data_IF_364025109717
#
_entry.id   IF_364025109717
#
_cell.length_a   1.000
_cell.length_b   1.000
_cell.length_c   1.000
_cell.angle_alpha   90.00
_cell.angle_beta   90.00
_cell.angle_gamma   90.00
#
_symmetry.space_group_name_H-M   'P 1'
#
loop_
_entity.id
_entity.type
_entity.pdbx_description
1 polymer ?
#
# COMPACT_ATOMS: atom_id res chain seq x y z
N UNK A 1 35.50 -8.33 12.08
CA UNK A 1 35.53 -8.19 11.19
C UNK A 1 34.45 -9.07 10.06
N UNK A 2 33.43 -10.51 11.07
CA UNK A 2 32.17 -10.98 10.40
C UNK A 2 31.39 -9.60 10.09
N UNK A 3 31.19 -8.87 10.84
CA UNK A 3 30.04 -7.46 11.05
C UNK A 3 30.20 -6.97 10.03
N UNK A 4 31.61 -6.92 9.66
CA UNK A 4 31.47 -5.64 8.59
C UNK A 4 31.36 -6.19 7.05
N UNK A 5 32.08 -7.81 6.83
CA UNK A 5 31.40 -8.68 5.69
C UNK A 5 30.17 -8.76 5.58
N UNK A 6 29.06 -9.18 6.96
CA UNK A 6 28.36 -8.79 6.26
C UNK A 6 27.25 -8.21 5.83
N UNK A 7 27.42 -6.63 6.34
CA UNK A 7 26.66 -5.44 6.41
C UNK A 7 27.06 -4.90 4.75
N UNK A 8 28.45 -5.37 4.41
CA UNK A 8 28.97 -5.29 2.47
C UNK A 8 28.02 -6.21 1.88
N UNK A 9 27.49 -7.32 2.56
CA UNK A 9 26.82 -8.35 1.60
C UNK A 9 25.60 -7.40 1.69
N UNK A 10 24.96 -7.29 2.92
CA UNK A 10 23.65 -6.46 2.40
C UNK A 10 23.92 -5.40 1.83
N UNK A 11 24.45 -4.86 1.92
CA UNK A 11 24.70 -3.48 0.89
C UNK A 11 24.49 -4.07 -0.67
N UNK A 12 25.89 -5.52 -0.84
CA UNK A 12 25.89 -5.28 -2.21
C UNK A 12 24.49 -6.28 -2.58
N UNK A 13 23.51 -6.63 -1.99
CA UNK A 13 22.13 -7.24 -2.30
C UNK A 13 20.93 -6.16 -2.95
N UNK A 14 21.43 -5.43 -2.02
CA UNK A 14 20.66 -4.25 -2.12
C UNK A 14 20.96 -3.26 -3.65
N UNK A 15 22.21 -3.27 -3.27
CA UNK A 15 22.80 -2.71 -5.33
C UNK A 15 22.27 -3.56 -5.95
N UNK A 16 22.27 -4.80 -5.97
CA UNK A 16 22.21 -5.67 -7.28
C UNK A 16 20.60 -5.71 -7.86
N UNK A 17 19.92 -6.06 -6.49
CA UNK A 17 18.32 -5.72 -6.29
C UNK A 17 18.08 -4.34 -7.42
N UNK A 18 18.50 -3.01 -6.62
CA UNK A 18 18.55 -1.80 -7.53
C UNK A 18 19.11 -1.40 -8.74
N UNK A 19 20.10 -2.95 -9.24
CA UNK A 19 20.62 -2.51 -10.21
C UNK A 19 20.11 -3.12 -11.64
N UNK A 20 19.13 -4.26 -10.98
CA UNK A 20 18.17 -5.51 -11.60
C UNK A 20 19.00 -6.76 -11.86
N UNK A 21 20.01 -6.72 -11.13
CA UNK A 21 21.15 -8.08 -11.13
C UNK A 21 20.30 -9.34 -10.07
N UNK A 22 19.01 -9.27 -10.52
CA UNK A 22 18.82 -10.18 -9.95
C UNK A 22 19.09 -11.71 -9.16
N UNK A 23 19.67 -12.02 -10.34
CA UNK A 23 20.20 -13.79 -9.81
C UNK A 23 21.17 -13.72 -8.92
N UNK A 24 22.10 -12.14 -9.26
CA UNK A 24 22.92 -12.17 -8.26
C UNK A 24 23.20 -11.44 -6.63
N UNK A 25 21.76 -11.01 -6.82
CA UNK A 25 21.62 -10.32 -5.38
C UNK A 25 20.77 -11.76 -4.94
N UNK A 26 20.11 -12.48 -5.80
CA UNK A 26 19.51 -14.08 -5.11
C UNK A 26 20.88 -14.99 -4.47
N UNK A 27 22.05 -14.91 -5.38
CA UNK A 27 23.14 -15.71 -4.93
C UNK A 27 23.45 -15.38 -3.41
N UNK A 28 23.77 -13.86 -3.40
CA UNK A 28 24.72 -13.61 -2.36
C UNK A 28 23.60 -13.55 -1.09
N UNK A 29 21.99 -13.85 -1.12
CA UNK A 29 21.17 -13.98 -0.29
C UNK A 29 21.33 -15.44 -0.19
N UNK A 30 21.28 -16.18 -0.87
CA UNK A 30 21.92 -17.97 -0.34
C UNK A 30 23.13 -18.00 0.64
N UNK A 31 23.89 -17.13 0.31
CA UNK A 31 25.13 -17.30 1.63
C UNK A 31 24.94 -16.12 2.93
N UNK A 32 23.45 -16.17 3.01
CA UNK A 32 22.95 -15.69 4.28
C UNK A 32 21.85 -16.33 4.88
N UNK A 33 21.75 -17.64 4.36
CA UNK A 33 21.09 -18.22 4.69
C UNK A 33 20.99 -18.70 6.09
N UNK A 34 22.25 -19.11 7.06
CA UNK A 34 22.18 -18.98 8.52
C UNK A 34 22.43 -17.90 8.92
N UNK A 35 22.08 -16.83 8.59
CA UNK A 35 21.85 -15.14 9.34
C UNK A 35 20.77 -15.49 9.93
N UNK A 36 20.90 -14.84 11.49
CA UNK A 36 19.85 -14.27 12.63
C UNK A 36 18.86 -13.69 11.85
N UNK A 37 17.54 -14.29 11.97
CA UNK A 37 15.93 -13.39 12.07
C UNK A 37 16.26 -12.21 12.20
N UNK A 38 16.38 -11.32 12.75
CA UNK A 38 16.41 -9.93 12.85
C UNK A 38 17.63 -9.24 12.00
N UNK A 39 18.70 -9.94 11.35
CA UNK A 39 19.56 -9.51 10.26
C UNK A 39 18.60 -9.69 8.85
N UNK A 40 17.99 -10.81 8.91
CA UNK A 40 17.42 -10.70 7.44
C UNK A 40 15.75 -9.84 7.79
N UNK A 41 15.51 -9.12 8.55
CA UNK A 41 14.44 -8.25 8.63
C UNK A 41 14.83 -7.07 7.92
N UNK A 42 15.91 -6.68 8.28
CA UNK A 42 16.75 -5.56 8.02
C UNK A 42 17.19 -5.43 6.41
N UNK A 43 17.64 -6.73 6.31
CA UNK A 43 17.86 -7.01 4.84
C UNK A 43 16.46 -6.33 3.56
N UNK A 44 15.65 -6.92 4.48
CA UNK A 44 13.86 -6.78 3.68
C UNK A 44 13.77 -5.32 4.04
N UNK A 45 13.69 -4.83 4.47
CA UNK A 45 13.89 -3.47 4.94
C UNK A 45 14.26 -2.62 3.85
N UNK A 46 15.86 -2.53 3.96
CA UNK A 46 16.58 -1.84 2.96
C UNK A 46 16.00 -2.20 1.59
N UNK A 47 15.30 -3.60 1.53
CA UNK A 47 15.18 -4.06 -0.12
C UNK A 47 14.04 -3.57 -0.73
N UNK A 48 12.92 -3.17 0.31
CA UNK A 48 11.50 -1.99 0.32
C UNK A 48 11.99 -0.79 0.05
N UNK A 49 13.00 -0.39 0.40
CA UNK A 49 13.08 1.15 0.29
C UNK A 49 14.03 1.77 -1.01
N UNK A 50 15.31 0.64 -1.18
CA UNK A 50 15.61 0.69 -2.29
C UNK A 50 14.49 0.42 -3.98
N UNK A 51 13.48 -0.25 -3.79
CA UNK A 51 12.63 -0.64 -4.53
C UNK A 51 11.79 0.62 -5.00
N UNK A 52 11.75 1.72 -4.05
CA UNK A 52 10.40 2.55 -4.60
C UNK A 52 10.63 3.32 -5.58
N UNK A 53 11.99 3.74 -5.84
CA UNK A 53 12.06 5.06 -6.87
C UNK A 53 12.29 3.43 -8.44
N UNK A 54 12.64 2.30 -7.83
CA UNK A 54 13.06 1.78 -9.31
C UNK A 54 11.53 1.30 -10.25
N UNK A 55 12.09 1.51 -11.58
CA UNK A 55 11.20 1.13 -12.59
C UNK A 55 9.85 -0.23 -12.44
N UNK A 56 8.96 -0.17 -12.97
CA UNK A 56 7.99 -1.51 -12.68
C UNK A 56 8.34 -2.73 -12.74
N UNK A 57 9.23 -2.74 -13.87
CA UNK A 57 9.55 -4.40 -14.28
C UNK A 57 10.65 -4.66 -13.56
N UNK A 58 11.86 -3.66 -12.92
CA UNK A 58 12.29 -4.13 -11.57
C UNK A 58 11.82 -4.07 -10.22
N UNK A 59 11.05 -3.26 -9.93
CA UNK A 59 10.07 -3.30 -8.95
C UNK A 59 9.15 -4.67 -8.48
N UNK A 60 8.53 -4.70 -9.28
CA UNK A 60 8.06 -6.66 -9.38
C UNK A 60 9.47 -7.68 -9.25
N UNK A 61 10.10 -7.50 -9.81
CA UNK A 61 11.30 -8.20 -9.61
C UNK A 61 12.16 -8.46 -8.33
N UNK A 62 12.19 -7.17 -7.29
CA UNK A 62 12.68 -7.16 -6.12
C UNK A 62 11.53 -7.24 -5.25
N UNK A 63 10.14 -7.04 -5.52
CA UNK A 63 9.10 -7.87 -4.40
C UNK A 63 9.44 -8.79 -4.67
N UNK A 64 9.25 -10.10 -6.08
CA UNK A 64 9.44 -11.26 -5.76
C UNK A 64 10.50 -11.73 -4.64
N UNK A 65 11.84 -11.16 -4.71
CA UNK A 65 12.70 -11.74 -4.10
C UNK A 65 12.49 -11.14 -2.32
N UNK A 66 11.65 -9.93 -2.39
CA UNK A 66 11.13 -10.13 -1.27
C UNK A 66 10.14 -11.10 -0.70
N UNK A 67 9.52 -11.71 -1.67
CA UNK A 67 8.16 -13.02 -0.85
C UNK A 67 8.98 -13.97 -0.58
N UNK A 68 10.22 -14.49 -1.37
CA UNK A 68 10.69 -15.25 -1.54
C UNK A 68 11.82 -15.25 -0.12
N UNK A 69 12.49 -14.27 0.61
CA UNK A 69 12.85 -13.78 1.76
C UNK A 69 12.25 -14.31 2.72
N UNK A 70 11.19 -12.80 3.09
CA UNK A 70 9.92 -13.18 3.72
C UNK A 70 9.56 -14.12 3.88
N UNK A 71 9.20 -15.23 3.14
CA UNK A 71 8.72 -16.43 3.58
C UNK A 71 9.33 -17.38 4.05
N UNK A 72 10.86 -17.29 4.12
CA UNK A 72 11.69 -18.26 4.76
C UNK A 72 12.11 -17.41 6.32
N UNK A 73 12.04 -16.13 6.15
CA UNK A 73 11.34 -15.45 7.81
C UNK A 73 10.67 -16.18 8.81
N UNK A 74 9.30 -16.09 7.79
CA UNK A 74 7.88 -16.67 8.60
C UNK A 74 8.33 -17.97 9.06
N UNK A 75 8.86 -18.79 8.09
CA UNK A 75 9.09 -20.01 9.08
C UNK A 75 10.16 -20.06 10.46
N UNK A 76 10.45 -18.87 10.51
CA UNK A 76 11.41 -18.39 11.82
C UNK A 76 10.78 -17.31 12.86
N UNK A 77 9.35 -17.37 12.14
CA UNK A 77 8.73 -15.88 13.05
C UNK A 77 8.53 -15.78 14.31
N UNK A 78 8.60 -17.57 15.10
CA UNK A 78 8.87 -17.69 16.38
C UNK A 78 9.88 -16.99 17.48
N UNK A 79 11.21 -16.71 16.40
CA UNK A 79 12.35 -16.32 17.01
C UNK A 79 12.33 -14.59 16.86
N UNK A 80 11.46 -13.81 16.25
CA UNK A 80 11.06 -12.46 16.40
C UNK A 80 10.48 -12.08 17.27
N UNK A 81 10.87 -10.89 18.33
CA UNK A 81 9.87 -10.23 19.10
C UNK A 81 8.38 -9.75 18.37
N UNK A 82 7.94 -9.48 19.15
CA UNK A 82 6.62 -8.68 18.66
C UNK A 82 6.30 -7.81 17.69
N UNK A 83 7.32 -6.15 17.91
CA UNK A 83 7.63 -5.83 17.21
C UNK A 83 8.45 -6.01 15.64
N UNK A 84 8.92 -7.12 15.89
CA UNK A 84 9.28 -7.83 14.35
C UNK A 84 8.86 -8.69 13.49
N UNK A 85 7.89 -9.17 14.41
CA UNK A 85 6.73 -9.93 13.58
C UNK A 85 5.63 -8.86 13.10
N UNK A 86 5.05 -7.65 13.33
CA UNK A 86 4.96 -6.05 12.86
C UNK A 86 5.23 -6.17 11.96
N UNK A 87 6.67 -5.71 11.74
CA UNK A 87 7.65 -5.29 10.95
C UNK A 87 7.38 -6.32 10.05
N UNK A 88 7.72 -7.82 9.97
CA UNK A 88 7.69 -8.74 9.05
C UNK A 88 6.44 -8.55 8.22
N UNK A 89 5.31 -8.31 9.04
CA UNK A 89 3.82 -8.14 8.33
C UNK A 89 4.30 -7.37 6.64
N UNK A 90 4.32 -6.11 7.88
CA UNK A 90 4.54 -5.05 6.76
C UNK A 90 5.39 -5.17 5.54
N UNK A 91 6.21 -5.50 5.58
CA UNK A 91 7.36 -5.86 4.52
C UNK A 91 6.62 -7.04 3.83
N UNK A 92 5.78 -7.99 4.14
CA UNK A 92 4.81 -8.93 3.67
C UNK A 92 4.13 -8.32 2.84
N UNK A 93 3.41 -7.64 3.21
CA UNK A 93 2.46 -6.47 2.25
C UNK A 93 2.95 -6.12 1.32
N UNK A 94 4.21 -4.98 1.72
CA UNK A 94 4.90 -4.47 0.80
C UNK A 94 4.93 -5.41 -0.29
N UNK A 95 5.92 -6.26 -0.32
CA UNK A 95 6.63 -7.14 -1.26
C UNK A 95 5.06 -7.81 -2.33
N UNK A 96 3.95 -7.98 -1.46
CA UNK A 96 2.64 -8.51 -2.34
C UNK A 96 2.35 -7.37 -3.20
N UNK A 97 2.15 -5.76 -2.63
CA UNK A 97 1.86 -4.69 -3.34
C UNK A 97 2.71 -4.59 -4.66
N UNK A 98 4.25 -4.89 -4.08
CA UNK A 98 5.55 -4.54 -5.06
C UNK A 98 5.44 -5.65 -6.50
N UNK A 99 4.76 -7.19 -6.16
CA UNK A 99 4.39 -8.22 -7.21
C UNK A 99 3.71 -8.19 -7.97
N UNK A 100 2.86 -7.08 -7.81
CA UNK A 100 0.94 -7.03 -8.40
C UNK A 100 0.43 -7.50 -7.83
N UNK A 101 0.25 -8.64 -6.57
CA UNK A 101 -0.59 -9.37 -6.03
C UNK A 101 -1.32 -8.62 -4.68
N UNK A 102 -2.56 -7.82 -5.22
CA UNK A 102 -2.67 -6.87 -4.10
C UNK A 102 -4.01 -6.97 -3.03
N UNK A 103 -4.62 -7.64 -3.54
CA UNK A 103 -5.77 -8.80 -2.08
C UNK A 103 -4.78 -9.39 -1.05
N UNK A 104 -3.29 -9.84 -1.55
CA UNK A 104 -3.08 -10.44 -0.34
C UNK A 104 -2.59 -9.40 0.42
N UNK A 105 -1.55 -8.47 -0.24
CA UNK A 105 -1.69 -7.29 0.48
C UNK A 105 -2.14 -6.49 1.46
N UNK A 106 -3.29 -6.62 0.94
CA UNK A 106 -4.64 -5.41 1.27
C UNK A 106 -4.94 -6.45 2.29
N UNK A 107 -5.15 -7.75 2.64
CA UNK A 107 -5.51 -8.84 3.54
C UNK A 107 -4.78 -8.81 4.49
N UNK A 108 -3.06 -8.78 4.39
CA UNK A 108 -2.44 -8.42 5.68
C UNK A 108 -2.18 -7.04 6.47
N UNK A 109 -2.61 -6.19 5.48
CA UNK A 109 -2.65 -4.64 5.95
C UNK A 109 -4.34 -4.52 6.59
N UNK A 110 -5.26 -5.28 6.60
CA UNK A 110 -6.43 -5.29 6.96
C UNK A 110 -6.36 -6.30 8.81
N UNK A 111 -5.58 -7.05 8.49
CA UNK A 111 -4.75 -7.64 9.81
C UNK A 111 -3.72 -6.77 10.68
N UNK A 112 -3.10 -6.14 10.15
CA UNK A 112 -2.54 -5.29 11.03
C UNK A 112 -3.29 -3.64 11.29
N UNK A 113 -5.01 -3.45 10.56
CA UNK A 113 -5.19 -2.13 11.10
C UNK A 113 -6.14 -2.91 12.01
N UNK A 114 -6.18 -4.05 12.33
CA UNK A 114 -7.36 -4.45 13.66
C UNK A 114 -6.56 -4.33 14.31
N UNK A 115 -5.33 -4.43 14.73
CA UNK A 115 -4.17 -4.25 15.96
C UNK A 115 -4.16 -2.64 16.49
N UNK A 116 -4.10 -1.65 15.02
CA UNK A 116 -4.55 -0.23 15.15
C UNK A 116 -5.06 0.45 14.62
N UNK A 117 -6.53 0.29 14.38
CA UNK A 117 -7.60 0.85 13.85
C UNK A 117 -8.05 2.28 14.44
N UNK A 118 -6.95 3.39 14.73
CA UNK A 118 -6.57 4.48 14.09
C UNK A 118 -5.66 4.93 13.02
N UNK A 119 -4.61 3.84 12.53
CA UNK A 119 -3.97 4.09 11.22
C UNK A 119 -4.47 4.78 10.03
N UNK A 120 -4.77 5.90 10.26
CA UNK A 120 -5.46 6.52 8.96
C UNK A 120 -4.45 6.08 7.18
N UNK A 121 -3.17 6.32 7.66
CA UNK A 121 -2.42 5.75 6.20
C UNK A 121 -2.74 4.43 6.28
N UNK A 122 -2.73 3.45 7.04
CA UNK A 122 -2.90 2.22 6.80
C UNK A 122 -4.77 2.25 5.88
N UNK A 123 -5.29 2.51 6.58
CA UNK A 123 -6.78 2.14 6.21
C UNK A 123 -6.85 2.83 4.27
N UNK A 124 -5.82 3.92 4.19
CA UNK A 124 -6.26 4.69 3.35
C UNK A 124 -4.98 3.61 2.32
N UNK A 125 -4.02 2.98 2.42
CA UNK A 125 -3.39 2.19 1.80
C UNK A 125 -4.46 1.10 1.43
N UNK A 126 -5.33 0.25 2.29
CA UNK A 126 -6.21 -0.65 1.94
C UNK A 126 -7.24 0.08 1.08
N UNK A 127 -7.74 0.59 1.30
CA UNK A 127 -8.39 1.51 0.55
C UNK A 127 -7.97 1.22 -1.21
N UNK A 128 -7.09 1.94 -1.47
CA UNK A 128 -6.27 1.87 -2.53
C UNK A 128 -5.84 0.75 -2.93
N UNK A 129 -5.81 -0.02 -2.38
CA UNK A 129 -4.96 -1.64 -3.21
C UNK A 129 -6.50 -2.23 -3.54
N UNK A 130 -8.02 -1.89 -3.19
CA UNK A 130 -8.94 -2.89 -3.62
C UNK A 130 -9.41 -1.57 -4.48
N UNK A 131 -8.99 -0.72 -4.29
CA UNK A 131 -9.66 -0.03 -5.43
C UNK A 131 -9.08 -0.45 -7.01
N UNK A 132 -7.59 -0.36 -6.85
CA UNK A 132 -6.25 -0.69 -8.05
C UNK A 132 -7.04 -2.10 -8.31
N UNK A 133 -7.63 -3.26 -7.39
CA UNK A 133 -7.73 -4.48 -8.13
C UNK A 133 -9.02 -4.14 -8.86
N UNK A 134 -9.91 -3.77 -8.68
CA UNK A 134 -10.75 -3.57 -9.41
C UNK A 134 -12.58 -4.21 -9.65
N UNK A 135 -12.49 -5.31 -9.08
CA UNK A 135 -13.16 -6.29 -9.03
C UNK A 135 -14.44 -5.25 -8.33
N UNK A 136 -15.67 -5.73 -8.73
CA UNK A 136 -16.93 -5.51 -7.80
C UNK A 136 -17.15 -5.34 -6.81
N UNK A 137 -16.81 -6.28 -6.06
CA UNK A 137 -16.79 -6.74 -4.67
C UNK A 137 -15.65 -5.95 -3.81
N UNK A 138 -14.51 -5.39 -4.57
CA UNK A 138 -13.46 -4.95 -4.10
C UNK A 138 -13.49 -3.16 -3.65
N UNK A 139 -14.02 -2.89 -5.36
CA UNK A 139 -14.73 -1.43 -4.82
C UNK A 139 -15.44 -0.97 -4.06
N UNK A 140 -16.72 -1.90 -3.66
CA UNK A 140 -17.62 -2.03 -2.61
C UNK A 140 -16.73 -1.72 -1.36
N UNK A 141 -15.57 -2.46 -0.59
CA UNK A 141 -15.00 -2.91 -0.15
C UNK A 141 -14.12 -1.72 0.24
N UNK A 142 -13.63 -0.56 -0.65
CA UNK A 142 -12.89 0.23 -0.87
C UNK A 142 -13.72 1.68 -0.33
N UNK A 143 -14.83 1.43 -0.92
CA UNK A 143 -16.08 2.31 -0.66
C UNK A 143 -16.22 2.34 0.61
N UNK A 144 -16.49 1.47 1.14
CA UNK A 144 -16.59 1.28 2.63
C UNK A 144 -15.82 2.00 3.61
N UNK A 145 -14.18 1.59 3.01
CA UNK A 145 -13.16 2.64 3.84
C UNK A 145 -13.38 4.08 3.79
N UNK A 146 -13.18 4.34 2.44
CA UNK A 146 -13.40 5.87 2.21
C UNK A 146 -14.65 6.58 2.87
N UNK A 147 -16.00 5.69 3.36
CA UNK A 147 -17.02 6.28 3.70
C UNK A 147 -16.76 6.57 5.15
N UNK A 148 -16.04 5.81 5.86
CA UNK A 148 -15.81 5.44 7.37
C UNK A 148 -15.01 6.49 7.66
N UNK A 149 -13.81 7.15 6.90
CA UNK A 149 -12.86 8.19 6.79
C UNK A 149 -13.53 9.47 6.71
N UNK A 150 -14.32 9.70 5.81
CA UNK A 150 -15.39 10.62 5.40
C UNK A 150 -16.26 10.85 6.82
N UNK A 151 -16.61 10.23 7.57
CA UNK A 151 -17.53 10.17 8.61
C UNK A 151 -16.98 10.28 9.67
N UNK A 152 -15.48 9.88 9.99
CA UNK A 152 -14.80 10.46 11.10
C UNK A 152 -14.09 11.72 10.88
N UNK A 153 -14.10 12.56 9.75
CA UNK A 153 -13.75 13.73 9.44
C UNK A 153 -14.50 15.54 9.52
N UNK A 154 -14.71 16.65 9.51
CA UNK A 154 -15.25 17.36 10.26
C UNK A 154 -15.97 17.97 8.53
N UNK A 155 -17.13 17.96 8.07
CA UNK A 155 -17.85 18.67 7.07
C UNK A 155 -17.12 19.26 6.63
N UNK A 156 -17.00 19.40 5.32
CA UNK A 156 -16.37 20.52 4.88
C UNK A 156 -15.19 20.87 4.54
N UNK A 157 -14.40 19.94 5.62
CA UNK A 157 -12.78 20.28 5.77
C UNK A 157 -12.75 19.79 4.53
N UNK A 158 -10.83 20.06 4.29
CA UNK A 158 -10.11 19.11 3.02
C UNK A 158 -9.92 17.68 3.02
N UNK A 159 -9.84 16.89 4.58
CA UNK A 159 -9.78 15.83 4.68
C UNK A 159 -11.03 15.25 4.32
N UNK A 160 -12.11 15.78 4.72
CA UNK A 160 -13.38 15.12 4.27
C UNK A 160 -13.79 15.14 2.70
N UNK A 161 -13.45 15.99 1.96
CA UNK A 161 -13.95 16.39 0.58
C UNK A 161 -12.66 15.17 0.13
N UNK A 162 -11.32 15.12 0.10
CA UNK A 162 -11.00 14.29 -0.31
C UNK A 162 -11.53 12.67 0.08
N UNK A 163 -11.82 11.87 1.08
CA UNK A 163 -12.36 11.16 1.45
C UNK A 163 -13.70 11.25 0.29
N UNK A 164 -14.65 12.28 0.59
CA UNK A 164 -16.02 12.50 -0.53
C UNK A 164 -15.87 11.93 -2.18
N UNK A 165 -14.41 12.28 -2.26
CA UNK A 165 -14.20 12.81 -3.62
C UNK A 165 -14.07 11.47 -4.00
N UNK A 166 -13.32 10.49 -3.44
CA UNK A 166 -12.62 9.06 -3.60
C UNK A 166 -14.27 8.00 -3.41
N UNK A 167 -15.11 8.09 -2.17
CA UNK A 167 -16.24 7.36 -2.36
C UNK A 167 -17.41 7.81 -3.53
N UNK A 168 -17.28 9.16 -4.36
CA UNK A 168 -17.82 9.70 -5.30
C UNK A 168 -17.36 8.72 -6.54
N UNK A 169 -15.91 8.76 -6.88
CA UNK A 169 -15.40 8.22 -7.67
C UNK A 169 -15.41 6.67 -8.05
N UNK A 170 -15.57 5.72 -6.93
CA UNK A 170 -15.88 4.36 -6.46
C UNK A 170 -17.74 4.18 -6.74
N UNK A 171 -18.25 5.36 -6.79
CA UNK A 171 -19.91 5.03 -6.95
C UNK A 171 -19.81 5.11 -8.31
N UNK A 172 -19.28 6.21 -9.14
CA UNK A 172 -19.38 6.01 -10.28
C UNK A 172 -18.86 4.32 -11.35
N UNK A 173 -17.58 4.05 -10.49
CA UNK A 173 -17.52 2.51 -11.28
C UNK A 173 -17.76 1.37 -10.87
N UNK A 174 -18.77 1.53 -9.54
CA UNK A 174 -20.13 0.60 -9.43
C UNK A 174 -21.40 0.90 -10.03
N UNK A 175 -20.97 1.69 -11.34
CA UNK A 175 -22.54 2.38 -11.84
C UNK A 175 -23.57 3.01 -11.20
N UNK A 176 -23.14 3.34 -10.01
CA UNK A 176 -24.20 4.45 -9.17
C UNK A 176 -24.04 5.99 -9.54
N UNK A 177 -24.50 5.84 -10.63
CA UNK A 177 -24.25 7.36 -10.98
C UNK A 177 -25.48 8.31 -10.61
N UNK A 178 -26.58 7.69 -10.41
CA UNK A 178 -27.81 8.02 -10.02
C UNK A 178 -27.39 9.02 -8.60
N UNK A 179 -26.83 7.96 -7.93
CA UNK A 179 -26.74 8.41 -6.32
C UNK A 179 -25.34 9.24 -6.36
N UNK A 180 -24.43 9.09 -7.36
CA UNK A 180 -23.07 9.83 -7.26
C UNK A 180 -23.78 11.31 -7.34
N UNK A 181 -24.36 11.55 -8.21
CA UNK A 181 -25.24 13.29 -8.99
C UNK A 181 -25.57 13.84 -8.07
N UNK A 182 -26.50 12.84 -7.16
CA UNK A 182 -27.23 13.72 -5.99
C UNK A 182 -26.31 13.97 -5.11
N UNK A 183 -25.30 13.20 -4.50
CA UNK A 183 -24.37 13.55 -3.57
C UNK A 183 -23.17 14.47 -3.99
N UNK A 184 -23.03 14.75 -5.17
CA UNK A 184 -22.12 15.48 -6.05
C UNK A 184 -22.90 16.74 -5.64
N UNK A 185 -23.83 16.87 -6.20
CA UNK A 185 -24.73 18.18 -6.32
C UNK A 185 -25.07 18.67 -4.88
N UNK A 186 -25.54 18.26 -3.32
CA UNK A 186 -25.77 18.41 -2.44
C UNK A 186 -24.23 19.07 -1.56
N UNK A 187 -23.02 18.34 -2.42
CA UNK A 187 -21.43 19.02 -1.46
C UNK A 187 -21.61 20.23 -2.27
N UNK A 188 -21.61 20.50 -3.39
CA UNK A 188 -21.44 21.68 -4.22
C UNK A 188 -22.56 23.01 -3.22
N UNK A 189 -23.73 22.41 -3.14
CA UNK A 189 -24.77 23.62 -2.23
C UNK A 189 -24.10 24.13 -1.38
N UNK A 190 -23.66 22.95 -0.19
CA UNK A 190 -23.05 23.06 0.99
C UNK A 190 -21.83 23.76 1.43
N UNK A 191 -20.99 23.38 0.62
CA UNK A 191 -19.54 23.67 0.24
C UNK A 191 -18.97 24.19 -1.28
N UNK A 192 -19.49 25.48 -1.16
CA UNK A 192 -19.13 26.03 -2.73
C UNK A 192 -17.73 26.03 -2.78
N UNK A 193 -17.13 26.27 -1.93
CA UNK A 193 -15.49 26.64 -2.27
C UNK A 193 -14.70 25.40 -2.47
N UNK A 194 -15.37 23.82 -2.25
CA UNK A 194 -14.91 22.63 -2.19
C UNK A 194 -13.35 22.78 -1.98
N UNK A 195 -12.95 23.13 -1.13
CA UNK A 195 -11.73 23.10 -0.44
C UNK A 195 -10.64 23.79 -1.22
N UNK A 196 -9.63 23.30 -1.90
CA UNK A 196 -8.44 23.94 -1.88
C UNK A 196 -8.29 23.76 -4.03
N UNK A 197 -8.16 24.65 -4.73
CA UNK A 197 -8.04 24.44 -6.65
C UNK A 197 -7.85 23.14 -6.86
N UNK A 198 -6.93 22.31 -6.32
CA UNK A 198 -7.41 20.91 -6.68
C UNK A 198 -8.16 20.00 -6.42
N UNK A 199 -8.41 20.07 -5.68
CA UNK A 199 -9.90 19.22 -4.99
C UNK A 199 -11.36 19.66 -5.77
N UNK A 200 -11.39 21.28 -5.99
CA UNK A 200 -12.17 22.17 -7.04
C UNK A 200 -12.09 21.62 -8.46
N UNK A 201 -10.85 21.16 -8.72
CA UNK A 201 -10.35 20.64 -10.34
C UNK A 201 -11.09 19.59 -9.98
N UNK A 202 -11.09 18.52 -9.35
CA UNK A 202 -11.34 17.36 -9.11
C UNK A 202 -12.68 17.29 -9.57
N UNK A 203 -13.45 18.11 -8.32
CA UNK A 203 -15.12 17.47 -9.08
C UNK A 203 -15.33 18.15 -9.93
N UNK A 204 -14.92 18.90 -10.57
CA UNK A 204 -15.86 19.50 -11.63
C UNK A 204 -14.89 18.73 -12.63
N UNK A 205 -14.41 18.10 -12.60
CA UNK A 205 -14.09 16.73 -13.78
C UNK A 205 -14.72 15.72 -13.77
N UNK A 206 -15.34 15.24 -12.37
CA UNK A 206 -15.92 14.27 -11.89
C UNK A 206 -17.99 14.45 -12.21
N UNK A 207 -17.95 15.46 -12.13
CA UNK A 207 -19.29 16.83 -12.57
C UNK A 207 -19.50 16.58 -14.08
N UNK A 208 -18.29 16.47 -14.82
CA UNK A 208 -18.13 16.31 -16.15
C UNK A 208 -18.40 14.90 -16.83
N UNK A 209 -17.91 14.19 -15.84
CA UNK A 209 -17.84 12.55 -16.41
C UNK A 209 -19.25 12.52 -15.98
N UNK A 210 -19.87 12.42 -14.96
CA UNK A 210 -20.98 12.51 -14.70
C UNK A 210 -22.79 12.84 -15.24
N UNK A 211 -22.38 13.57 -15.85
CA UNK A 211 -23.04 14.59 -16.53
C UNK A 211 -23.63 14.25 -17.94
N UNK A 212 -22.82 12.87 -18.47
CA UNK A 212 -23.10 12.07 -19.77
C UNK A 212 -23.66 11.02 -19.13
#
# INVERSE_FOLDING_TARGET
WESLANAARQLQIVVFAGAGKILEARRVLGELESAQPAKLLAILNGLADASQNLPEDQRKQVGRLQQEMSARLEQRRSALNVEQQLELDRIIAQSYVASGDLIEAAHIYERLFKENPRDKPLAIEIARLYTQHGEPSDLATAQKYWTSMEQAEVAGSVPWLEARIEVLKLMQQLGKNEEARKLLGVTRILYPKLGNPQLKKQFDALSAQLGK
#
